data_IF_852810358703
#
_entry.id   IF_852810358703
#
_cell.length_a   1.000
_cell.length_b   1.000
_cell.length_c   1.000
_cell.angle_alpha   90.00
_cell.angle_beta   90.00
_cell.angle_gamma   90.00
#
_symmetry.space_group_name_H-M   'P 1'
#
loop_
_entity.id
_entity.type
_entity.pdbx_description
1 polymer ?
#
# COMPACT_ATOMS: atom_id res chain seq x y z
N UNK A 1 1.92 -12.93 4.72
CA UNK A 1 0.83 -12.45 5.82
C UNK A 1 1.63 -11.57 7.30
N UNK A 2 0.66 -10.37 7.14
CA UNK A 2 0.99 -9.00 7.51
C UNK A 2 0.81 -9.27 9.17
N UNK A 3 1.19 -8.45 10.72
CA UNK A 3 1.53 -8.66 12.00
C UNK A 3 1.41 -7.42 12.04
N UNK A 4 0.64 -7.26 12.56
CA UNK A 4 1.13 -5.38 13.38
C UNK A 4 0.63 -4.85 14.80
N UNK A 5 1.70 -4.18 15.41
CA UNK A 5 0.81 -3.54 17.04
C UNK A 5 1.22 -2.28 16.97
N UNK A 6 -0.28 -1.49 17.68
CA UNK A 6 0.10 0.14 17.90
C UNK A 6 1.26 0.27 18.92
N UNK A 7 2.69 0.10 19.10
CA UNK A 7 3.50 0.26 19.70
C UNK A 7 4.14 2.06 19.03
N UNK A 8 4.83 2.35 20.21
CA UNK A 8 5.90 3.19 19.74
C UNK A 8 7.03 3.04 19.05
N UNK A 9 7.37 2.21 19.97
CA UNK A 9 8.56 0.98 19.49
C UNK A 9 8.33 0.21 19.95
N UNK A 10 8.82 -1.62 19.83
CA UNK A 10 8.55 -2.26 20.39
C UNK A 10 9.51 -2.29 21.83
N UNK A 11 9.00 -3.37 22.92
CA UNK A 11 9.98 -3.46 23.74
C UNK A 11 10.40 -5.23 23.28
N UNK A 12 11.51 -5.18 24.25
CA UNK A 12 12.64 -6.21 23.91
C UNK A 12 11.25 -7.85 24.35
N UNK A 13 10.90 -7.90 25.32
CA UNK A 13 9.59 -8.80 25.60
C UNK A 13 8.87 -9.39 24.43
N UNK A 14 8.15 -7.83 24.54
CA UNK A 14 7.27 -8.03 23.40
C UNK A 14 7.74 -8.65 21.62
N UNK A 15 8.86 -7.51 21.18
CA UNK A 15 9.78 -7.99 20.14
C UNK A 15 10.42 -9.73 20.20
N UNK A 16 10.49 -10.31 21.31
CA UNK A 16 11.06 -12.07 21.40
C UNK A 16 9.58 -12.50 21.12
N UNK A 17 8.27 -12.31 21.34
CA UNK A 17 7.21 -12.30 20.80
C UNK A 17 6.87 -12.90 19.54
N UNK A 18 7.20 -11.43 18.54
CA UNK A 18 7.17 -11.35 17.33
C UNK A 18 8.41 -12.16 16.36
N UNK A 19 9.31 -12.33 17.11
CA UNK A 19 10.05 -12.90 16.54
C UNK A 19 9.95 -14.36 16.20
N UNK A 20 9.31 -15.01 17.09
CA UNK A 20 8.70 -16.40 17.32
C UNK A 20 7.75 -16.71 16.10
N UNK A 21 6.73 -15.41 16.25
CA UNK A 21 5.62 -15.29 15.04
C UNK A 21 6.21 -15.10 13.65
N UNK A 22 7.01 -14.77 13.47
CA UNK A 22 7.79 -14.17 12.23
C UNK A 22 8.12 -16.23 11.75
N UNK A 23 9.19 -16.17 12.44
CA UNK A 23 9.61 -18.14 12.54
C UNK A 23 8.49 -18.51 11.75
N UNK A 24 7.58 -18.76 12.70
CA UNK A 24 6.38 -19.61 12.59
C UNK A 24 5.93 -19.47 11.44
N UNK A 25 5.17 -18.23 11.03
CA UNK A 25 4.54 -17.81 9.62
C UNK A 25 5.62 -18.12 8.55
N UNK A 26 6.73 -17.83 8.27
CA UNK A 26 7.83 -18.62 7.18
C UNK A 26 7.52 -19.83 6.80
N UNK A 27 7.47 -20.96 8.43
CA UNK A 27 8.00 -22.46 8.62
C UNK A 27 6.59 -22.81 7.72
N UNK A 28 5.47 -21.97 7.49
CA UNK A 28 4.35 -22.15 6.49
C UNK A 28 4.33 -21.72 5.50
N UNK A 29 5.80 -21.33 4.85
CA UNK A 29 5.71 -20.94 3.40
C UNK A 29 5.28 -19.70 2.40
N UNK A 30 4.63 -18.92 3.88
CA UNK A 30 4.21 -17.48 3.53
C UNK A 30 5.33 -16.22 4.03
N UNK A 31 5.41 -15.24 2.87
CA UNK A 31 5.93 -14.09 3.22
C UNK A 31 5.21 -13.16 4.47
N UNK A 32 6.07 -12.49 5.10
CA UNK A 32 5.75 -11.86 6.51
C UNK A 32 5.98 -10.46 6.16
N UNK A 33 5.11 -9.95 6.69
CA UNK A 33 5.25 -8.48 6.74
C UNK A 33 5.06 -8.16 8.30
N UNK A 34 5.46 -6.93 9.05
CA UNK A 34 5.12 -6.40 10.35
C UNK A 34 5.30 -5.04 10.81
N UNK A 35 4.71 -4.78 11.11
CA UNK A 35 4.11 -3.03 11.53
C UNK A 35 4.03 -2.73 13.48
N UNK A 36 5.34 -2.44 13.84
CA UNK A 36 5.55 -2.21 15.24
C UNK A 36 6.17 -0.95 15.68
N UNK A 37 6.05 -0.18 14.88
CA UNK A 37 6.07 1.19 14.98
C UNK A 37 8.01 1.44 15.08
N UNK A 38 8.82 2.23 15.71
CA UNK A 38 10.05 2.81 15.38
C UNK A 38 11.31 1.96 15.64
N UNK A 39 12.35 1.13 15.38
CA UNK A 39 13.14 0.19 15.42
C UNK A 39 14.13 0.75 15.55
N UNK A 40 15.40 0.46 16.15
CA UNK A 40 16.32 0.73 16.47
C UNK A 40 17.20 -0.29 15.45
N UNK A 41 18.73 -0.24 15.22
CA UNK A 41 19.44 -0.98 14.21
C UNK A 41 19.07 -2.25 15.04
N UNK A 42 19.57 -2.36 16.15
CA UNK A 42 19.50 -4.38 16.93
C UNK A 42 18.58 -4.76 16.52
N UNK A 43 17.30 -4.08 16.78
CA UNK A 43 15.83 -4.67 16.98
C UNK A 43 15.47 -5.01 15.18
N UNK A 44 16.08 -4.12 14.41
CA UNK A 44 15.92 -4.90 13.04
C UNK A 44 17.03 -5.31 12.72
N UNK A 45 17.96 -5.71 12.99
CA UNK A 45 18.93 -6.80 12.55
C UNK A 45 18.01 -8.09 13.35
N UNK A 46 17.73 -8.10 14.67
CA UNK A 46 17.28 -9.24 15.82
C UNK A 46 15.95 -9.61 14.12
N UNK A 47 15.12 -9.00 13.94
CA UNK A 47 13.66 -9.15 13.04
C UNK A 47 14.26 -9.82 11.15
N UNK A 48 15.50 -9.33 11.39
CA UNK A 48 15.90 -9.96 9.94
C UNK A 48 16.30 -11.31 10.06
N UNK A 49 17.38 -12.11 11.44
CA UNK A 49 17.37 -13.41 11.35
C UNK A 49 16.34 -14.19 11.37
N UNK A 50 15.29 -13.32 12.12
CA UNK A 50 14.36 -14.24 12.35
C UNK A 50 13.74 -14.68 10.92
N UNK A 51 14.32 -14.08 9.71
CA UNK A 51 13.72 -14.26 8.50
C UNK A 51 12.13 -13.64 7.61
N UNK A 52 12.48 -12.26 8.43
CA UNK A 52 11.10 -11.33 8.01
C UNK A 52 11.56 -10.55 6.78
N UNK A 53 10.71 -10.88 5.54
CA UNK A 53 10.38 -10.25 4.47
C UNK A 53 10.18 -8.79 4.33
N UNK A 54 9.17 -8.32 5.09
CA UNK A 54 9.01 -6.77 4.85
C UNK A 54 9.11 -5.67 6.49
N UNK A 55 9.47 -4.31 6.55
CA UNK A 55 8.90 -3.90 7.70
C UNK A 55 7.86 -2.85 6.67
N UNK A 56 6.46 -2.60 7.47
CA UNK A 56 5.60 -1.55 7.07
C UNK A 56 6.12 -0.64 8.47
N UNK A 57 6.46 0.69 7.42
CA UNK A 57 6.65 2.00 8.47
C UNK A 57 6.51 3.16 7.45
N UNK A 58 5.20 3.79 6.67
CA UNK A 58 4.69 4.72 6.89
C UNK A 58 5.19 5.95 6.80
N UNK A 59 5.47 6.70 6.05
CA UNK A 59 5.98 8.55 5.85
C UNK A 59 4.69 8.79 6.45
N UNK A 60 3.35 8.68 5.66
CA UNK A 60 1.97 8.85 6.29
C UNK A 60 1.87 10.18 5.25
N UNK A 61 2.48 10.92 5.26
CA UNK A 61 2.74 12.69 4.60
C UNK A 61 3.56 13.37 4.24
N UNK A 62 4.00 14.45 3.25
CA UNK A 62 4.90 15.27 3.47
C UNK A 62 5.70 15.39 4.44
N UNK A 63 7.02 16.12 4.55
CA UNK A 63 7.67 16.69 5.49
C UNK A 63 7.24 18.19 6.42
N UNK A 64 7.08 18.65 4.83
CA UNK A 64 5.93 20.11 5.39
C UNK A 64 4.80 19.82 6.14
N UNK A 65 4.20 18.72 5.69
CA UNK A 65 2.68 18.50 6.53
C UNK A 65 2.59 17.77 7.45
N UNK A 66 3.33 17.10 7.96
CA UNK A 66 3.71 16.02 8.60
C UNK A 66 3.31 16.26 10.19
N UNK A 67 4.18 17.63 10.88
CA UNK A 67 4.00 18.33 11.85
C UNK A 67 2.26 18.61 12.27
N UNK A 68 1.84 18.98 11.12
CA UNK A 68 0.49 18.98 11.69
C UNK A 68 -0.94 17.92 11.75
N UNK A 69 -0.10 17.09 11.01
CA UNK A 69 -0.79 15.71 11.56
C UNK A 69 0.05 14.81 12.36
N UNK A 70 0.82 15.17 12.54
CA UNK A 70 1.49 13.93 13.89
C UNK A 70 2.58 14.68 14.85
N UNK A 71 2.01 15.08 16.15
CA UNK A 71 2.66 15.63 17.29
C UNK A 71 3.59 14.85 17.86
N UNK A 72 3.38 13.44 17.67
CA UNK A 72 4.23 12.63 19.15
C UNK A 72 5.87 11.99 18.36
N UNK A 73 5.81 12.54 17.10
CA UNK A 73 7.13 11.60 16.58
C UNK A 73 7.54 12.67 15.16
N UNK A 74 9.24 12.61 15.05
CA UNK A 74 9.31 13.76 14.19
C UNK A 74 9.38 13.02 12.86
N UNK A 75 9.58 13.67 11.87
CA UNK A 75 9.64 13.12 10.57
C UNK A 75 11.16 12.18 10.29
N UNK A 76 12.16 12.57 10.93
CA UNK A 76 13.27 12.22 11.01
C UNK A 76 13.22 10.79 11.49
N UNK A 77 12.65 10.20 12.84
CA UNK A 77 12.39 9.43 12.80
C UNK A 77 11.82 8.06 12.07
N UNK A 78 11.07 8.72 10.94
CA UNK A 78 10.49 7.08 10.32
C UNK A 78 11.79 7.65 9.23
N UNK A 79 12.54 8.19 9.08
CA UNK A 79 13.53 8.22 8.22
C UNK A 79 14.36 7.38 8.84
N UNK A 80 15.26 7.29 9.67
CA UNK A 80 16.35 6.56 10.95
C UNK A 80 15.67 5.12 10.90
N UNK A 81 14.01 4.79 10.86
CA UNK A 81 13.55 4.09 10.93
C UNK A 81 13.75 2.73 9.38
N UNK A 82 12.94 3.54 8.73
CA UNK A 82 13.18 2.64 7.12
C UNK A 82 14.92 2.64 6.79
N UNK A 83 15.62 3.76 7.51
CA UNK A 83 16.96 3.08 7.34
C UNK A 83 17.52 2.05 7.84
N UNK A 84 17.48 2.38 9.00
CA UNK A 84 17.85 0.72 10.01
C UNK A 84 17.13 -0.77 9.29
N UNK A 85 15.89 -0.46 9.08
CA UNK A 85 15.17 -1.94 8.29
C UNK A 85 16.09 -2.30 7.01
N UNK A 86 16.58 -1.32 6.07
CA UNK A 86 17.26 -1.43 5.10
C UNK A 86 18.55 -1.72 5.22
N UNK A 87 19.03 -1.16 6.42
CA UNK A 87 20.55 -1.99 7.07
C UNK A 87 20.77 -3.61 7.59
N UNK A 88 19.73 -3.67 7.93
CA UNK A 88 19.34 -5.06 8.17
C UNK A 88 18.75 -6.02 6.92
N UNK A 89 18.97 -5.84 5.66
CA UNK A 89 18.62 -6.41 4.52
C UNK A 89 17.37 -6.68 4.47
N UNK A 90 16.39 -5.74 5.19
CA UNK A 90 14.87 -6.23 4.99
C UNK A 90 14.41 -5.31 4.11
N UNK A 91 13.20 -5.96 3.27
CA UNK A 91 12.29 -5.10 2.23
C UNK A 91 11.42 -3.81 2.98
N UNK A 92 12.06 -3.11 2.40
CA UNK A 92 10.61 -1.72 3.16
C UNK A 92 9.59 -1.84 2.27
N UNK A 93 8.36 -1.39 3.08
CA UNK A 93 7.25 -1.43 2.75
C UNK A 93 7.02 0.05 3.30
N UNK A 94 6.58 1.05 2.53
CA UNK A 94 6.20 2.71 3.12
C UNK A 94 5.63 3.51 2.01
N UNK A 95 4.61 3.78 2.91
CA UNK A 95 4.00 5.01 1.82
C UNK A 95 3.18 6.12 2.72
N UNK A 96 2.05 6.54 2.18
CA UNK A 96 1.12 7.47 3.08
C UNK A 96 -0.38 7.17 3.15
N UNK A 97 -0.99 8.12 3.50
CA UNK A 97 -2.26 8.62 3.52
C UNK A 97 -2.94 10.03 3.05
N UNK A 98 -3.71 9.85 1.97
CA UNK A 98 -3.83 11.10 1.17
C UNK A 98 -5.31 11.61 1.11
N UNK A 99 -6.12 13.01 1.59
CA UNK A 99 -7.28 13.04 1.73
C UNK A 99 -7.29 13.35 3.45
N UNK A 100 -6.40 14.04 3.92
CA UNK A 100 -5.92 14.08 5.38
C UNK A 100 -6.09 15.57 5.52
N UNK A 101 -6.86 16.25 4.72
CA UNK A 101 -6.90 17.74 4.30
C UNK A 101 -5.51 19.05 3.88
N UNK A 102 -4.30 17.63 3.29
CA UNK A 102 -3.26 18.17 2.52
C UNK A 102 -3.36 18.42 1.59
N UNK A 103 -2.72 19.63 0.73
CA UNK A 103 -2.58 20.42 -0.49
C UNK A 103 -2.05 19.55 -1.68
N UNK A 104 -2.15 19.51 -2.60
CA UNK A 104 -1.27 18.58 -3.75
C UNK A 104 -0.46 18.66 -3.54
N UNK A 105 0.60 20.27 -3.09
CA UNK A 105 1.82 20.12 -3.11
C UNK A 105 2.60 18.89 -2.00
N UNK A 106 2.21 18.56 -0.76
CA UNK A 106 2.14 17.76 0.15
C UNK A 106 1.73 16.53 -0.52
N UNK A 107 0.91 16.32 -1.31
CA UNK A 107 1.17 14.54 -1.82
C UNK A 107 1.46 14.45 -2.98
N UNK A 108 2.40 15.84 -3.64
CA UNK A 108 3.84 15.07 -4.69
C UNK A 108 5.08 15.45 -3.39
N UNK A 109 5.63 16.17 -2.82
CA UNK A 109 6.22 16.15 -1.22
C UNK A 109 5.91 14.59 -1.04
N UNK A 110 5.37 13.81 -0.39
CA UNK A 110 5.55 12.36 0.24
C UNK A 110 6.13 11.81 -1.04
N UNK A 111 5.29 11.36 -2.15
CA UNK A 111 6.10 10.64 -3.24
C UNK A 111 7.53 10.85 -3.67
N UNK A 112 7.98 12.35 -4.09
CA UNK A 112 9.54 12.91 -3.90
C UNK A 112 9.96 12.38 -2.95
N UNK A 113 9.73 12.39 -1.46
CA UNK A 113 10.29 12.01 -0.50
C UNK A 113 10.77 10.30 -0.83
N UNK A 114 9.82 9.22 -1.17
CA UNK A 114 10.05 7.89 -1.21
C UNK A 114 10.71 7.62 -2.31
N UNK A 115 10.24 8.64 -3.40
CA UNK A 115 11.39 8.44 -4.48
C UNK A 115 12.76 8.53 -4.74
N UNK A 116 13.11 9.85 -3.29
CA UNK A 116 14.58 10.21 -3.44
C UNK A 116 15.33 9.08 -2.27
N UNK A 117 14.69 8.60 -1.80
CA UNK A 117 15.09 7.35 -0.84
C UNK A 117 16.66 6.70 -1.99
N UNK A 118 17.58 6.57 -0.70
CA UNK A 118 18.77 5.61 -1.39
C UNK A 118 17.98 4.40 -2.20
N UNK A 119 17.26 4.04 -2.23
CA UNK A 119 16.76 2.94 -2.76
C UNK A 119 14.93 3.23 -2.55
N UNK A 120 14.16 2.99 -3.69
CA UNK A 120 13.15 2.55 -3.45
C UNK A 120 12.58 1.86 -2.85
N UNK A 121 11.25 2.11 -1.82
CA UNK A 121 10.71 0.91 -0.98
C UNK A 121 10.19 -0.26 -2.42
N UNK A 122 10.31 -1.48 -1.81
CA UNK A 122 9.88 -2.15 -2.70
C UNK A 122 8.08 -2.16 -2.66
N UNK A 123 7.58 -1.61 -1.86
CA UNK A 123 6.25 -1.94 -1.58
C UNK A 123 5.69 -0.68 -0.94
N UNK A 124 4.67 0.40 -1.67
CA UNK A 124 4.28 1.97 -1.78
C UNK A 124 2.72 1.73 -1.58
N UNK A 125 2.09 1.61 -0.17
CA UNK A 125 1.06 1.55 -0.04
C UNK A 125 0.36 3.17 0.09
N UNK A 126 -0.25 3.01 -0.86
CA UNK A 126 -1.59 4.49 -0.95
C UNK A 126 -2.41 4.51 -0.59
N UNK A 127 -3.28 4.79 1.03
CA UNK A 127 -3.85 4.95 1.48
C UNK A 127 -5.13 5.87 1.53
N UNK A 128 -6.18 5.71 1.13
CA UNK A 128 -6.79 6.80 1.33
C UNK A 128 -7.34 7.22 2.24
N UNK A 129 -7.49 8.57 3.39
CA UNK A 129 -8.20 8.49 4.64
C UNK A 129 -9.63 8.01 4.46
N UNK A 130 -10.13 7.34 5.75
CA UNK A 130 -11.35 6.40 6.00
C UNK A 130 -11.76 7.55 7.25
N UNK A 131 -12.35 8.88 6.99
CA UNK A 131 -12.95 9.49 8.20
C UNK A 131 -14.13 8.87 8.63
N UNK A 132 -13.47 8.91 10.25
CA UNK A 132 -14.26 8.83 11.10
C UNK A 132 -14.70 9.86 11.90
N UNK A 133 -16.32 9.84 12.26
CA UNK A 133 -16.33 10.57 13.01
C UNK A 133 -15.80 10.87 14.22
N UNK A 134 -16.26 11.87 14.94
CA UNK A 134 -15.90 12.35 16.41
C UNK A 134 -14.33 12.12 16.37
N UNK A 135 -13.61 11.96 15.50
CA UNK A 135 -11.88 12.25 15.58
C UNK A 135 -11.53 13.57 14.88
N UNK A 136 -10.32 14.00 14.97
CA UNK A 136 -9.92 15.43 14.63
C UNK A 136 -9.97 15.47 13.03
N UNK A 137 -10.29 14.48 12.29
CA UNK A 137 -10.04 13.94 10.84
C UNK A 137 -11.90 13.87 10.42
N UNK A 138 -12.09 13.59 11.11
CA UNK A 138 -14.10 13.18 10.95
C UNK A 138 -14.61 14.14 9.63
N UNK A 139 -14.25 15.30 10.16
CA UNK A 139 -14.64 16.30 9.07
C UNK A 139 -14.05 17.13 7.37
N UNK A 140 -12.90 16.16 7.60
CA UNK A 140 -12.13 16.54 6.26
C UNK A 140 -13.10 16.04 5.16
N UNK A 141 -13.17 16.69 3.92
CA UNK A 141 -13.99 17.11 2.54
C UNK A 141 -13.05 15.88 2.18
N UNK A 142 -13.78 14.68 1.44
CA UNK A 142 -13.66 13.41 0.95
C UNK A 142 -13.00 14.21 -0.55
N UNK A 143 -11.05 13.03 -0.48
CA UNK A 143 -11.01 13.57 -1.40
C UNK A 143 -11.56 12.99 -2.97
N UNK A 144 -11.32 13.95 -4.16
CA UNK A 144 -11.54 13.71 -5.19
C UNK A 144 -10.66 12.14 -5.84
N UNK A 145 -11.66 11.35 -6.28
CA UNK A 145 -11.49 10.11 -6.78
C UNK A 145 -9.93 10.32 -8.11
N UNK A 146 -10.39 11.00 -8.96
CA UNK A 146 -9.52 11.43 -9.65
C UNK A 146 -7.75 11.54 -9.40
N UNK A 147 -7.58 12.38 -8.58
CA UNK A 147 -6.35 13.33 -7.20
C UNK A 147 -6.10 11.68 -7.08
N UNK A 148 -6.66 10.68 -6.27
CA UNK A 148 -6.31 9.18 -6.28
C UNK A 148 -5.87 8.88 -7.22
N UNK A 149 -6.27 8.42 -8.48
CA UNK A 149 -5.70 8.27 -9.40
C UNK A 149 -4.38 8.84 -9.42
N UNK A 150 -4.23 10.11 -9.73
CA UNK A 150 -3.29 10.55 -10.28
C UNK A 150 -2.06 10.19 -9.69
N UNK A 151 -2.37 10.22 -7.89
CA UNK A 151 -0.90 9.88 -6.90
C UNK A 151 -0.90 8.42 -7.18
N UNK A 152 -1.37 7.49 -8.09
CA UNK A 152 -1.25 5.77 -8.24
C UNK A 152 -0.57 5.88 -9.59
N UNK A 153 -0.38 7.06 -10.40
CA UNK A 153 0.34 7.01 -11.74
C UNK A 153 1.39 7.62 -11.14
N UNK A 154 1.66 9.04 -10.36
CA UNK A 154 2.61 9.31 -10.04
C UNK A 154 3.43 8.50 -9.07
N UNK A 155 3.16 7.27 -8.39
CA UNK A 155 4.22 6.82 -8.17
C UNK A 155 4.38 5.72 -8.78
N UNK A 156 4.03 5.20 -9.76
CA UNK A 156 4.61 4.17 -10.35
C UNK A 156 5.25 4.70 -11.60
N UNK A 157 5.21 6.13 -12.08
CA UNK A 157 6.09 6.71 -12.62
C UNK A 157 7.46 7.23 -12.25
N UNK A 158 7.30 7.24 -11.18
CA UNK A 158 9.11 7.80 -10.28
C UNK A 158 9.62 6.60 -9.56
N UNK A 159 8.79 5.47 -9.37
CA UNK A 159 8.75 4.40 -8.91
C UNK A 159 8.62 2.94 -9.48
N UNK A 160 9.34 3.14 -10.61
CA UNK A 160 8.48 1.74 -11.48
C UNK A 160 8.77 0.60 -10.85
N UNK A 161 9.66 -0.05 -10.49
CA UNK A 161 10.09 -1.70 -9.73
C UNK A 161 9.23 -1.44 -8.47
N UNK A 162 8.75 -0.79 -7.73
CA UNK A 162 8.21 -0.91 -6.42
C UNK A 162 6.44 -1.69 -6.41
N UNK A 163 6.34 -2.67 -6.07
CA UNK A 163 4.81 -2.95 -5.71
C UNK A 163 4.00 -1.31 -5.19
N UNK A 164 2.99 -0.56 -6.44
CA UNK A 164 2.09 0.42 -5.61
C UNK A 164 0.90 -0.28 -5.60
N UNK A 165 0.67 -0.24 -4.43
CA UNK A 165 -0.20 -0.76 -3.45
C UNK A 165 -1.73 -0.02 -3.29
N UNK A 166 -2.66 -0.21 -3.51
CA UNK A 166 -4.15 0.41 -3.25
C UNK A 166 -4.37 -0.49 -1.50
N UNK A 167 -4.34 0.29 -0.97
CA UNK A 167 -4.50 -0.04 0.86
C UNK A 167 -5.66 0.35 1.40
N UNK A 168 -5.62 1.25 2.45
CA UNK A 168 -7.37 1.09 3.02
C UNK A 168 -7.59 2.46 2.14
N UNK A 169 -9.55 2.30 2.19
CA UNK A 169 -10.58 3.06 2.00
C UNK A 169 -10.68 2.61 0.65
N UNK A 170 -10.25 1.20 0.13
CA UNK A 170 -10.94 0.96 -0.70
C UNK A 170 -12.14 0.37 -1.31
N UNK A 171 -12.84 -0.13 0.12
CA UNK A 171 -14.58 -0.31 0.29
C UNK A 171 -15.10 0.95 -0.38
N UNK A 172 -14.86 2.43 -0.07
CA UNK A 172 -15.15 3.61 -0.16
C UNK A 172 -15.02 3.92 -1.57
N UNK A 173 -14.14 2.98 -2.62
CA UNK A 173 -14.07 3.51 -3.47
C UNK A 173 -15.45 2.72 -4.87
N UNK A 174 -15.68 3.23 -5.34
CA UNK A 174 -16.22 2.41 -6.47
C UNK A 174 -15.10 1.84 -7.97
N UNK A 175 -15.80 0.92 -8.16
CA UNK A 175 -15.53 -0.29 -9.11
C UNK A 175 -14.40 0.40 -10.12
N UNK A 176 -15.24 1.50 -10.57
CA UNK A 176 -14.65 2.36 -11.71
C UNK A 176 -13.24 3.04 -11.75
N UNK A 177 -12.94 3.72 -10.10
CA UNK A 177 -12.35 3.93 -9.28
C UNK A 177 -11.19 3.04 -9.35
N UNK A 178 -11.35 1.85 -8.64
CA UNK A 178 -10.27 0.70 -8.81
C UNK A 178 -9.34 0.45 -9.94
N UNK A 179 -10.40 0.69 -11.10
CA UNK A 179 -10.13 0.26 -12.35
C UNK A 179 -9.40 0.87 -12.79
N UNK A 180 -9.29 2.00 -12.62
CA UNK A 180 -8.50 3.35 -13.18
C UNK A 180 -7.39 3.33 -12.20
N UNK A 181 -7.16 3.15 -10.97
CA UNK A 181 -5.67 3.09 -10.33
C UNK A 181 -5.02 1.79 -10.90
N UNK A 182 -5.75 0.93 -10.96
CA UNK A 182 -5.00 -0.20 -11.67
C UNK A 182 -4.59 0.00 -13.25
N UNK A 183 -5.39 0.42 -14.26
CA UNK A 183 -4.88 1.32 -15.40
C UNK A 183 -3.56 2.51 -15.13
N UNK A 184 -3.54 2.67 -13.99
CA UNK A 184 -2.51 4.06 -13.70
C UNK A 184 -1.20 3.46 -13.56
N UNK A 185 -1.89 2.15 -13.40
CA UNK A 185 -0.28 1.23 -12.61
C UNK A 185 -0.18 0.96 -11.12
N UNK A 186 -1.15 1.00 -10.07
CA UNK A 186 -1.17 0.11 -9.12
C UNK A 186 -1.08 -1.73 -9.45
N UNK A 187 -0.28 -1.85 -8.63
CA UNK A 187 -0.29 -3.49 -9.00
C UNK A 187 0.05 -4.91 -7.60
N UNK A 188 -0.59 -4.47 -6.82
CA UNK A 188 -0.69 -4.64 -5.45
C UNK A 188 -2.28 -4.05 -4.60
N UNK A 189 -2.59 -5.16 -3.98
CA UNK A 189 -3.33 -4.52 -3.35
C UNK A 189 -3.28 -5.43 -1.77
N UNK A 190 -4.05 -5.17 -0.39
CA UNK A 190 -4.36 -6.03 0.33
C UNK A 190 -5.04 -6.84 0.23
N UNK A 191 -5.01 -8.07 0.43
CA UNK A 191 -5.93 -9.22 0.09
C UNK A 191 -6.86 -9.91 1.81
N UNK A 192 -7.47 -10.20 2.12
CA UNK A 192 -8.16 -10.60 2.90
C UNK A 192 -9.52 -9.54 4.00
N UNK A 193 -10.27 -10.28 4.38
CA UNK A 193 -11.45 -9.04 4.96
C UNK A 193 -11.40 -8.26 5.95
N UNK A 194 -9.88 -7.62 6.53
CA UNK A 194 -9.51 -6.52 6.92
C UNK A 194 -7.88 -6.13 7.17
N UNK A 195 -7.92 -4.97 7.25
CA UNK A 195 -6.70 -4.30 6.48
C UNK A 195 -6.35 -3.38 8.44
N UNK A 196 -5.85 -3.92 9.41
CA UNK A 196 -5.73 -3.88 10.55
C UNK A 196 -7.14 -3.40 11.26
N UNK A 197 -7.43 -2.35 11.14
CA UNK A 197 -8.82 -1.81 11.67
C UNK A 197 -9.77 -1.44 10.90
N UNK A 198 -9.92 -1.21 9.55
CA UNK A 198 -10.52 -0.81 8.72
C UNK A 198 -10.85 -2.50 8.18
N UNK A 199 -12.32 -2.42 7.49
CA UNK A 199 -12.69 -3.15 6.70
C UNK A 199 -11.63 -3.26 5.53
N UNK A 200 -11.99 -4.46 4.54
CA UNK A 200 -11.18 -4.19 3.10
C UNK A 200 -12.48 -5.33 2.16
N UNK A 201 -12.33 -5.05 0.93
CA UNK A 201 -13.22 -5.87 0.07
C UNK A 201 -12.84 -7.20 0.36
N UNK A 202 -14.33 -7.79 0.05
CA UNK A 202 -14.05 -9.30 0.01
C UNK A 202 -13.20 -10.23 -1.33
N UNK A 203 -12.51 -11.16 -0.64
CA UNK A 203 -11.28 -11.72 -1.18
C UNK A 203 -12.68 -11.86 -2.80
N UNK A 204 -13.75 -12.81 -2.56
CA UNK A 204 -14.42 -12.88 -4.31
C UNK A 204 -14.89 -11.73 -4.76
N UNK A 205 -15.03 -10.41 -4.40
CA UNK A 205 -14.99 -9.08 -5.21
C UNK A 205 -13.70 -8.80 -5.58
N UNK A 206 -12.76 -9.26 -5.54
CA UNK A 206 -11.23 -8.77 -5.59
C UNK A 206 -11.16 -9.82 -6.48
N UNK A 207 -11.13 -10.99 -6.72
CA UNK A 207 -10.99 -11.83 -8.14
C UNK A 207 -12.23 -11.81 -9.08
N UNK A 208 -13.38 -11.45 -8.84
CA UNK A 208 -14.39 -11.16 -10.09
C UNK A 208 -13.87 -9.79 -10.45
N UNK A 209 -13.59 -8.46 -10.09
CA UNK A 209 -12.76 -7.23 -10.76
C UNK A 209 -11.63 -7.91 -11.39
N UNK A 210 -10.79 -8.50 -11.02
CA UNK A 210 -9.72 -8.76 -11.92
C UNK A 210 -9.63 -9.78 -12.83
N UNK A 211 -10.72 -10.59 -12.59
CA UNK A 211 -11.38 -11.67 -14.18
C UNK A 211 -11.96 -10.57 -14.98
N UNK A 212 -12.59 -9.86 -14.65
CA UNK A 212 -13.29 -8.75 -15.50
C UNK A 212 -12.20 -7.43 -16.12
N UNK A 213 -11.17 -7.28 -15.59
CA UNK A 213 -10.23 -6.68 -15.79
C UNK A 213 -8.96 -7.03 -17.04
N UNK A 214 -9.12 -8.66 -16.70
CA UNK A 214 -8.01 -9.63 -17.43
C UNK A 214 -6.79 -9.41 -16.23
N UNK A 215 -6.20 -9.15 -15.41
CA UNK A 215 -5.35 -9.05 -14.59
C UNK A 215 -5.42 -11.08 -13.88
N UNK A 216 -4.11 -11.17 -13.98
CA UNK A 216 -3.54 -12.38 -13.18
C UNK A 216 -2.89 -11.88 -11.50
N UNK A 217 -3.40 -12.41 -10.56
CA UNK A 217 -2.64 -12.12 -9.59
C UNK A 217 -1.12 -13.24 -9.86
N UNK A 218 -0.19 -12.59 -9.51
CA UNK A 218 1.37 -13.18 -9.18
C UNK A 218 1.38 -14.61 -8.50
N UNK A 219 1.51 -16.03 -9.04
CA UNK A 219 1.66 -17.34 -8.22
C UNK A 219 0.34 -17.51 -8.49
N UNK A 220 -1.05 -17.27 -8.93
CA UNK A 220 -1.67 -18.01 -9.51
C UNK A 220 -1.73 -18.74 -10.34
N UNK A 221 -2.35 -20.05 -10.59
CA UNK A 221 -2.17 -21.39 -11.52
C UNK A 221 -3.60 -21.23 -12.27
N UNK A 222 -3.99 -19.37 -12.24
CA UNK A 222 -5.42 -19.43 -13.35
C UNK A 222 -4.84 -19.78 -15.07
N UNK A 223 -5.90 -20.94 -15.22
CA UNK A 223 -5.23 -21.77 -16.75
C UNK A 223 -5.73 -19.98 -17.50
N UNK A 224 -5.35 -20.24 -18.64
CA UNK A 224 -5.50 -19.08 -20.30
C UNK A 224 -6.70 -19.39 -20.38
N UNK A 225 -7.43 -20.69 -20.23
CA UNK A 225 -9.09 -20.63 -20.81
C UNK A 225 -10.08 -20.20 -19.45
N UNK A 226 -9.52 -20.11 -18.21
CA UNK A 226 -10.23 -19.40 -17.41
C UNK A 226 -10.47 -17.25 -17.14
N UNK A 227 -9.10 -16.93 -18.85
CA UNK A 227 -8.57 -15.73 -18.91
C UNK A 227 -9.38 -15.45 -19.92
N UNK A 228 -9.98 -16.53 -21.05
CA UNK A 228 -10.55 -16.49 -22.65
C UNK A 228 -11.88 -16.01 -21.89
N UNK A 229 -11.86 -14.48 -21.97
CA UNK A 229 -13.05 -13.97 -22.41
C UNK A 229 -13.55 -14.21 -23.52
N UNK A 230 -15.05 -14.81 -24.20
CA UNK A 230 -15.61 -14.70 -25.05
C UNK A 230 -14.96 -13.10 -26.24
N UNK A 231 -14.08 -13.53 -26.97
CA UNK A 231 -13.68 -12.20 -27.73
C UNK A 231 -15.03 -12.08 -28.55
N UNK A 232 -15.92 -10.68 -28.23
CA UNK A 232 -17.18 -10.53 -29.56
C UNK A 232 -16.87 -10.63 -30.80
N UNK A 233 -17.64 -11.69 -31.19
CA UNK A 233 -17.35 -11.71 -32.82
C UNK A 233 -16.92 -10.72 -33.10
N UNK A 234 -16.33 -9.47 -34.20
CA UNK A 234 -15.76 -8.75 -34.78
C UNK A 234 -16.90 -8.32 -35.76
N UNK A 235 -17.81 -7.75 -35.04
CA UNK A 235 -19.06 -7.03 -36.16
C UNK A 235 -18.46 -5.54 -36.28
N UNK A 236 -18.58 -5.25 -37.11
CA UNK A 236 -18.15 -3.91 -37.62
C UNK A 236 -18.00 -3.08 -36.49
N UNK A 237 -17.26 -2.00 -35.55
CA UNK A 237 -17.54 -1.44 -34.37
C UNK A 237 -16.91 -0.11 -35.25
N UNK A 238 -16.68 0.30 -36.57
CA UNK A 238 -16.03 1.08 -36.94
C UNK A 238 -17.26 1.98 -37.17
N UNK A 239 -18.43 3.07 -36.88
CA UNK A 239 -19.22 4.27 -37.49
C UNK A 239 -18.52 5.11 -38.49
N UNK A 240 -18.70 4.56 -39.94
CA UNK A 240 -18.26 5.56 -40.85
C UNK A 240 -18.78 6.53 -40.44
N UNK A 241 -18.34 8.08 -39.97
CA UNK A 241 -18.73 9.11 -40.13
C UNK A 241 -18.91 10.00 -41.55
N UNK A 242 -18.62 9.56 -42.24
CA UNK A 242 -18.62 9.71 -43.97
C UNK A 242 -20.00 9.15 -44.48
N UNK A 243 -20.45 8.46 -44.11
CA UNK A 243 -21.94 8.15 -44.56
C UNK A 243 -22.92 8.35 -43.49
N UNK A 244 -23.20 9.45 -43.01
CA UNK A 244 -24.68 10.17 -42.56
C UNK A 244 -24.13 11.54 -43.14
#
# INVERSE_FOLDING_TARGET
FCMGAAWRSPREKDLNVVLEMVKQVKSMGLETCVTLGMLTDEQASQLAEAGLDYYNHNLDTSPEYYQQIITTRTYDNRLDTLQNVRDAGINVCSGGIIGMGEQTQDRYGLIQQLANMPEHPQSVPINMLVAVEGTPLGEVEKLDSIDFVRMIATARIVMPKSYVRLSAGREDMNKETQTLCFAAGANSIFYGEKLLTTANPEAEADMQLFKQLGIKPEGSEVTEEELAMPVPEKKEMFYDATQA
#
